data_IF_183228364688
#
_entry.id   IF_183228364688
#
_cell.length_a   1.000
_cell.length_b   1.000
_cell.length_c   1.000
_cell.angle_alpha   90.00
_cell.angle_beta   90.00
_cell.angle_gamma   90.00
#
_symmetry.space_group_name_H-M   'P 1'
#
loop_
_entity.id
_entity.type
_entity.pdbx_description
1 polymer ?
#
# COMPACT_ATOMS: atom_id res chain seq x y z
N UNK A 1 10.66 -14.47 1.11
CA UNK A 1 9.04 -14.23 1.31
C UNK A 1 8.79 -14.42 2.34
N UNK A 2 7.78 -13.72 3.15
CA UNK A 2 7.18 -14.12 4.10
C UNK A 2 5.82 -14.92 4.46
N UNK A 3 5.84 -16.30 5.11
CA UNK A 3 4.46 -16.52 4.78
C UNK A 3 3.83 -16.30 6.61
N UNK A 4 2.81 -16.67 6.73
CA UNK A 4 1.83 -16.72 7.72
C UNK A 4 2.39 -18.02 8.37
N UNK A 5 2.43 -18.58 9.69
CA UNK A 5 1.90 -19.75 10.64
C UNK A 5 0.89 -21.19 9.89
N UNK A 6 0.13 -20.83 8.84
CA UNK A 6 -0.57 -21.38 8.16
C UNK A 6 0.08 -21.65 6.80
N UNK A 7 1.25 -21.15 6.44
CA UNK A 7 1.71 -21.41 5.35
C UNK A 7 1.36 -20.02 3.60
N UNK A 8 0.10 -19.35 4.88
CA UNK A 8 -0.02 -18.46 3.69
C UNK A 8 0.39 -17.02 3.69
N UNK A 9 0.06 -16.23 2.92
CA UNK A 9 0.91 -14.96 2.99
C UNK A 9 -0.24 -14.01 3.46
N UNK A 10 -0.05 -13.50 5.03
CA UNK A 10 -1.39 -13.12 5.88
C UNK A 10 -1.11 -11.54 5.14
N UNK A 11 -2.13 -10.69 5.43
CA UNK A 11 -2.21 -9.56 4.74
C UNK A 11 -1.14 -8.34 5.75
N UNK A 12 -0.61 -8.74 7.34
CA UNK A 12 -0.08 -7.85 7.78
C UNK A 12 1.59 -8.09 7.15
N UNK A 13 1.94 -8.82 6.43
CA UNK A 13 2.81 -9.41 5.85
C UNK A 13 2.74 -8.40 4.61
N UNK A 14 1.93 -8.69 3.46
CA UNK A 14 1.79 -8.46 2.72
C UNK A 14 1.59 -6.68 2.58
N UNK A 15 1.10 -6.24 3.57
CA UNK A 15 1.10 -4.83 3.26
C UNK A 15 2.32 -4.02 4.42
N UNK A 16 3.33 -4.94 5.26
CA UNK A 16 4.41 -3.84 5.40
C UNK A 16 5.57 -4.20 3.62
N UNK A 17 5.48 -5.25 2.88
CA UNK A 17 6.18 -5.43 1.74
C UNK A 17 6.02 -4.42 1.21
N UNK A 18 4.81 -4.10 0.80
CA UNK A 18 3.75 -2.90 -0.33
C UNK A 18 4.77 -1.73 0.58
N UNK A 19 4.72 -1.50 1.46
CA UNK A 19 5.22 -0.09 2.17
C UNK A 19 6.71 -0.09 1.67
N UNK A 20 7.85 -1.23 2.24
CA UNK A 20 8.92 -1.76 2.13
C UNK A 20 9.75 -1.60 0.22
N UNK A 21 8.55 -2.01 -0.50
CA UNK A 21 9.15 -1.94 -1.80
C UNK A 21 8.90 -0.53 -2.26
N UNK A 22 8.05 -0.29 -2.14
CA UNK A 22 7.54 1.40 -2.20
C UNK A 22 8.82 1.84 -1.94
N UNK A 23 9.39 1.89 -1.00
CA UNK A 23 10.68 2.82 -0.22
C UNK A 23 11.82 2.58 -1.31
N UNK A 24 11.90 1.20 -1.60
CA UNK A 24 13.20 0.64 -2.54
C UNK A 24 12.67 1.75 -4.06
N UNK A 25 11.73 1.19 -4.15
CA UNK A 25 11.31 1.89 -5.95
C UNK A 25 11.85 3.96 -5.66
N UNK A 26 11.35 4.13 -4.69
CA UNK A 26 11.20 5.81 -4.50
C UNK A 26 12.75 6.00 -4.60
N UNK A 27 13.62 5.49 -4.20
CA UNK A 27 15.55 4.83 -4.48
C UNK A 27 15.81 5.11 -6.22
N UNK A 28 15.15 4.92 -7.03
CA UNK A 28 15.38 4.09 -8.53
C UNK A 28 15.24 5.43 -9.13
N UNK A 29 13.96 6.53 -9.26
CA UNK A 29 13.27 7.41 -9.84
C UNK A 29 14.11 8.44 -10.03
N UNK A 30 13.70 9.39 -11.38
CA UNK A 30 14.24 10.34 -11.33
C UNK A 30 14.03 11.33 -10.34
N UNK A 31 14.86 12.08 -9.82
CA UNK A 31 14.65 13.25 -8.79
C UNK A 31 14.55 14.80 -9.26
N UNK A 32 13.13 14.98 -10.02
CA UNK A 32 12.48 15.95 -10.41
C UNK A 32 11.81 16.48 -8.89
N UNK A 33 11.13 17.74 -9.21
CA UNK A 33 10.40 18.41 -8.18
C UNK A 33 8.48 17.00 -8.34
N UNK A 34 8.65 17.30 -8.66
CA UNK A 34 7.38 16.32 -9.13
C UNK A 34 7.26 15.47 -8.41
N UNK A 35 8.57 14.47 -8.27
CA UNK A 35 8.74 13.03 -7.96
C UNK A 35 9.24 13.13 -6.61
N UNK A 36 9.98 14.16 -6.35
CA UNK A 36 10.26 14.12 -4.64
C UNK A 36 9.22 14.43 -3.92
N UNK A 37 8.46 15.05 -4.27
CA UNK A 37 7.26 15.71 -3.49
C UNK A 37 6.17 14.58 -3.78
N UNK A 38 5.55 13.99 -4.98
CA UNK A 38 4.75 12.45 -4.97
C UNK A 38 5.61 11.42 -3.66
N UNK A 39 6.60 11.85 -3.43
CA UNK A 39 7.69 10.47 -3.14
C UNK A 39 7.36 10.65 -1.52
N UNK A 40 7.43 11.79 -1.24
CA UNK A 40 7.12 11.78 0.00
C UNK A 40 5.35 11.01 0.60
N UNK A 41 4.19 12.18 -0.16
CA UNK A 41 3.03 11.39 -0.08
C UNK A 41 2.98 10.30 -0.30
N UNK A 42 3.34 9.54 -0.93
CA UNK A 42 3.91 7.72 -1.33
C UNK A 42 4.37 6.94 -0.15
N UNK A 43 5.35 7.38 0.76
CA UNK A 43 6.07 6.83 1.60
C UNK A 43 4.78 6.92 2.39
N UNK A 44 4.03 8.06 2.90
CA UNK A 44 3.33 8.09 4.29
C UNK A 44 1.92 6.92 3.90
N UNK A 45 1.45 7.06 2.66
CA UNK A 45 0.59 6.77 2.34
C UNK A 45 0.52 5.48 2.47
N UNK A 46 1.26 4.53 1.72
CA UNK A 46 1.62 3.42 1.57
C UNK A 46 1.98 2.63 3.18
N UNK A 47 3.03 3.04 3.79
CA UNK A 47 2.68 3.19 5.45
C UNK A 47 1.95 2.84 6.26
N UNK A 48 0.99 4.32 5.74
CA UNK A 48 0.04 4.50 6.56
C UNK A 48 -1.02 2.67 6.50
N UNK A 49 -1.13 2.19 5.16
CA UNK A 49 -2.00 1.24 4.83
C UNK A 49 -1.75 -0.17 6.34
N UNK A 50 -0.45 -0.33 6.20
CA UNK A 50 -0.08 -1.41 7.47
C UNK A 50 -0.30 -1.13 8.54
N UNK A 51 -0.04 0.01 8.83
CA UNK A 51 0.06 0.53 10.37
C UNK A 51 -1.23 0.82 10.69
N UNK A 52 -2.62 0.86 9.67
CA UNK A 52 -3.91 0.94 9.81
C UNK A 52 -4.46 -0.44 10.04
N UNK A 53 -4.09 -1.05 9.23
CA UNK A 53 -4.29 -2.63 9.46
C UNK A 53 -4.21 -3.44 10.82
N UNK A 54 -2.81 -3.02 11.26
CA UNK A 54 -2.12 -3.84 12.36
C UNK A 54 -3.51 -2.99 13.53
N UNK A 55 -3.74 -1.91 13.45
CA UNK A 55 -4.52 -1.22 14.72
C UNK A 55 -6.16 -1.82 14.41
N UNK A 56 -6.22 -2.27 13.37
CA UNK A 56 -7.84 -2.78 12.85
C UNK A 56 -7.81 -4.60 13.84
N UNK A 57 -6.60 -5.24 13.87
CA UNK A 57 -6.39 -6.08 14.49
C UNK A 57 -6.38 -6.14 15.66
N UNK A 58 -5.78 -5.16 16.65
CA UNK A 58 -6.26 -4.46 18.13
C UNK A 58 -7.39 -3.73 18.44
N UNK A 59 -8.24 -4.07 17.70
CA UNK A 59 -9.78 -3.09 17.85
C UNK A 59 -10.53 -4.03 18.92
N UNK A 60 -11.25 -2.98 19.64
CA UNK A 60 -12.15 -3.89 20.64
C UNK A 60 -13.85 -3.53 20.20
N UNK A 61 -13.74 -3.15 19.28
CA UNK A 61 -15.64 -2.86 18.68
C UNK A 61 -15.51 -3.01 17.49
N UNK A 62 -16.47 -3.71 16.76
CA UNK A 62 -16.97 -4.18 15.73
C UNK A 62 -16.68 -2.25 14.66
N UNK A 63 -17.19 -1.64 15.20
CA UNK A 63 -17.27 -0.31 14.61
C UNK A 63 -15.64 0.39 14.54
N UNK A 64 -14.88 -0.04 15.26
CA UNK A 64 -13.76 0.50 15.53
C UNK A 64 -12.51 -0.19 14.18
N UNK A 65 -12.83 -1.26 14.00
CA UNK A 65 -12.04 -2.41 13.02
C UNK A 65 -12.66 -1.74 11.98
N UNK A 66 -13.95 -1.73 11.19
CA UNK A 66 -14.66 -1.00 10.56
C UNK A 66 -14.05 -0.01 9.93
N UNK A 67 -13.80 1.15 10.91
CA UNK A 67 -13.12 2.62 11.29
C UNK A 67 -11.61 2.40 10.24
N UNK A 68 -11.38 1.21 11.01
CA UNK A 68 -9.55 1.48 10.52
C UNK A 68 -9.54 0.74 9.22
N UNK A 69 -10.49 -0.56 8.70
CA UNK A 69 -10.36 -0.66 7.47
C UNK A 69 -10.57 0.33 6.25
N UNK A 70 -11.43 1.26 6.54
CA UNK A 70 -11.87 2.19 5.85
C UNK A 70 -10.47 2.64 5.35
N UNK A 71 -9.97 2.80 6.57
CA UNK A 71 -8.52 4.13 5.96
C UNK A 71 -7.81 3.51 5.53
N UNK A 72 -7.58 1.76 6.00
CA UNK A 72 -6.76 1.17 5.06
C UNK A 72 -6.89 1.16 3.85
N UNK A 73 -8.23 0.99 2.97
CA UNK A 73 -8.56 0.82 1.79
C UNK A 73 -8.22 2.61 1.08
N UNK A 74 -8.58 3.18 1.97
CA UNK A 74 -8.55 4.99 1.40
C UNK A 74 -6.88 4.83 1.52
N UNK A 75 -6.03 5.08 2.38
CA UNK A 75 -4.48 4.99 2.00
C UNK A 75 -3.84 4.06 1.00
N UNK A 76 -4.21 2.69 0.57
CA UNK A 76 -4.21 1.90 -0.19
C UNK A 76 -4.38 2.83 -1.89
N UNK A 77 -5.84 3.43 -1.82
CA UNK A 77 -6.10 4.27 -3.29
C UNK A 77 -5.57 5.50 -3.52
N UNK A 78 -4.86 5.41 -1.83
CA UNK A 78 -4.56 7.20 -3.00
C UNK A 78 -2.76 7.03 -2.89
N UNK A 79 -1.96 6.01 -2.70
CA UNK A 79 -0.96 4.76 -2.78
C UNK A 79 -0.75 5.02 -4.14
N UNK A 80 -1.94 3.99 -4.80
CA UNK A 80 -1.98 3.85 -6.10
C UNK A 80 -2.21 5.00 -7.13
N UNK A 81 -2.61 6.46 -6.12
CA UNK A 81 -2.77 7.93 -7.28
C UNK A 81 -1.10 8.65 -7.09
N UNK A 82 -0.54 8.21 -6.17
CA UNK A 82 0.84 8.42 -5.98
C UNK A 82 1.69 8.00 -7.19
N UNK A 83 1.47 6.92 -7.14
CA UNK A 83 2.19 5.87 -8.14
C UNK A 83 2.28 6.20 -9.79
N UNK A 84 1.02 6.55 -10.15
CA UNK A 84 0.92 6.97 -10.95
C UNK A 84 0.70 8.28 -11.78
N UNK A 85 1.14 9.38 -10.66
CA UNK A 85 1.85 10.64 -11.15
C UNK A 85 3.14 10.86 -11.38
N UNK A 86 3.62 9.80 -10.64
CA UNK A 86 5.59 9.48 -11.01
C UNK A 86 6.10 9.36 -12.32
N UNK A 87 7.30 10.21 -12.12
CA UNK A 87 7.71 9.72 -13.74
C UNK A 87 9.06 8.86 -13.34
N UNK A 88 8.67 7.45 -13.85
CA UNK A 88 9.72 6.39 -13.58
C UNK A 88 10.63 6.69 -14.28
N UNK A 89 11.16 7.69 -15.76
CA UNK A 89 11.88 7.83 -15.97
C UNK A 89 12.36 6.54 -17.72
N UNK A 90 13.21 6.55 -18.07
CA UNK A 90 13.23 5.59 -19.21
C UNK A 90 13.90 4.08 -19.23
N UNK A 91 14.38 3.73 -17.84
CA UNK A 91 14.25 2.87 -17.41
C UNK A 91 13.39 1.82 -17.29
N UNK A 92 13.01 0.22 -18.29
CA UNK A 92 12.30 -0.43 -18.42
C UNK A 92 11.77 -0.93 -17.22
N UNK A 93 13.21 -1.44 -16.77
CA UNK A 93 12.86 -2.49 -14.87
C UNK A 93 11.90 -0.92 -14.12
N UNK A 94 12.62 -0.11 -14.44
CA UNK A 94 11.87 1.14 -13.27
C UNK A 94 10.45 1.23 -13.69
N UNK A 95 10.05 1.45 -14.58
CA UNK A 95 8.49 1.33 -14.93
C UNK A 95 7.74 0.35 -14.38
N UNK A 96 8.68 -0.66 -14.84
CA UNK A 96 7.93 -2.17 -14.34
C UNK A 96 7.32 -2.25 -13.23
N UNK A 97 8.73 -1.82 -12.07
CA UNK A 97 8.35 -1.96 -10.96
C UNK A 97 7.03 -0.94 -10.23
N UNK A 98 6.69 0.34 -11.42
CA UNK A 98 5.83 1.18 -10.72
C UNK A 98 4.53 0.65 -10.92
N UNK A 99 4.69 -0.26 -12.39
CA UNK A 99 3.58 -0.69 -12.67
C UNK A 99 2.91 -1.97 -11.71
N UNK A 100 4.22 -2.52 -11.06
CA UNK A 100 3.63 -3.43 -10.35
C UNK A 100 3.25 -3.17 -9.18
N UNK A 101 3.61 -2.05 -8.31
CA UNK A 101 3.41 -0.94 -7.32
C UNK A 101 1.76 -0.86 -7.61
N UNK A 102 1.42 -0.25 -8.57
CA UNK A 102 0.23 0.11 -8.90
C UNK A 102 -0.89 -1.02 -8.72
N UNK A 103 -0.03 -1.91 -9.44
CA UNK A 103 -1.36 -3.20 -9.29
C UNK A 103 -1.07 -4.23 -8.14
N UNK A 104 -0.38 -3.73 -7.46
CA UNK A 104 -0.79 -4.41 -6.04
C UNK A 104 -1.30 -3.27 -4.87
N UNK A 105 -1.20 -1.99 -4.93
CA UNK A 105 -2.44 -0.70 -4.43
C UNK A 105 -3.56 -1.06 -5.06
N UNK A 106 -3.95 -1.47 -6.16
CA UNK A 106 -4.85 -1.59 -6.52
C UNK A 106 -5.75 -2.88 -5.67
N UNK A 107 -5.19 -4.31 -5.80
CA UNK A 107 -5.05 -5.50 -5.03
C UNK A 107 -5.39 -5.39 -3.70
N UNK A 108 -4.64 -4.42 -3.22
CA UNK A 108 -4.50 -3.86 -1.83
C UNK A 108 -6.71 -3.20 -1.12
N UNK A 109 -6.52 -2.27 -2.16
CA UNK A 109 -7.49 -1.74 -2.15
C UNK A 109 -9.20 -2.98 -2.03
N UNK A 110 -8.91 -3.27 -3.04
CA UNK A 110 -9.83 -4.54 -3.02
C UNK A 110 -10.01 -5.05 -2.18
N UNK A 111 -8.89 -6.12 -1.48
CA UNK A 111 -8.96 -7.04 -0.60
C UNK A 111 -9.62 -5.87 0.44
N UNK A 112 -9.15 -4.90 1.09
CA UNK A 112 -10.03 -4.24 2.45
C UNK A 112 -11.52 -3.69 1.68
N UNK A 113 -11.94 -3.64 0.73
CA UNK A 113 -13.11 -3.21 0.17
C UNK A 113 -14.25 -4.79 0.44
N UNK A 114 -13.01 -5.48 0.51
CA UNK A 114 -13.99 -7.01 0.61
C UNK A 114 -14.22 -7.44 1.96
N UNK A 115 -13.38 -6.88 3.01
CA UNK A 115 -13.56 -7.13 4.19
C UNK A 115 -14.31 -5.99 4.44
N UNK A 116 -14.68 -5.02 4.29
CA UNK A 116 -15.54 -4.30 4.59
C UNK A 116 -17.10 -4.90 4.66
N UNK A 117 -17.57 -5.27 3.11
CA UNK A 117 -18.74 -5.85 2.38
C UNK A 117 -18.70 -7.29 3.35
N UNK A 118 -17.94 -7.94 3.85
CA UNK A 118 -18.30 -8.98 4.72
C UNK A 118 -18.77 -8.90 6.13
N UNK A 119 -18.19 -7.40 6.36
CA UNK A 119 -18.31 -7.30 7.83
C UNK A 119 -19.65 -6.10 8.18
N UNK A 120 -20.26 -6.01 7.14
CA UNK A 120 -21.31 -5.43 7.55
C UNK A 120 -22.38 -5.54 7.82
#
# INVERSE_FOLDING_TARGET
MKESRTGQYDLEDRTFDFAKDVRAFTKLIPKTVGNIEDSKQLVRSSGSVGANYIEANESLSKKDFLMRIKICRKEAKESRYWLRLIDAGDDSKVKKHRDDLVQEAAELTSIFGAILRKSE
#
